data_IF_200356604138
#
_entry.id   IF_200356604138
#
_cell.length_a   1.000
_cell.length_b   1.000
_cell.length_c   1.000
_cell.angle_alpha   90.00
_cell.angle_beta   90.00
_cell.angle_gamma   90.00
#
_symmetry.space_group_name_H-M   'P 1'
#
loop_
_entity.id
_entity.type
_entity.pdbx_description
1 polymer ?
#
# COMPACT_ATOMS: atom_id res chain seq x y z
N UNK A 1 14.74 -0.62 -10.40
CA UNK A 1 14.46 -0.13 -11.83
C UNK A 1 13.09 1.15 -10.94
N UNK A 2 13.20 2.19 -11.51
CA UNK A 2 12.32 3.74 -11.26
C UNK A 2 11.23 3.62 -12.27
N UNK A 3 9.83 3.64 -12.48
CA UNK A 3 8.82 3.81 -12.86
C UNK A 3 9.41 5.14 -13.81
N UNK A 4 9.29 5.17 -15.14
CA UNK A 4 9.63 6.28 -15.60
C UNK A 4 8.37 7.05 -15.91
N UNK A 5 7.92 8.62 -16.42
CA UNK A 5 7.33 9.25 -16.71
C UNK A 5 6.75 8.69 -18.14
N UNK A 6 5.51 8.23 -18.58
CA UNK A 6 4.37 8.59 -18.29
C UNK A 6 4.07 7.27 -17.26
N UNK A 7 4.48 6.16 -16.84
CA UNK A 7 4.21 5.39 -16.19
C UNK A 7 3.12 5.55 -14.75
N UNK A 8 1.81 5.96 -14.64
CA UNK A 8 1.85 5.91 -13.09
C UNK A 8 2.18 4.94 -12.40
N UNK A 9 2.86 5.62 -10.60
CA UNK A 9 2.83 4.36 -9.83
C UNK A 9 2.49 5.17 -8.82
N UNK A 10 1.52 4.33 -7.36
CA UNK A 10 1.21 4.74 -6.32
C UNK A 10 2.36 5.63 -5.62
N UNK A 11 3.28 5.11 -5.50
CA UNK A 11 4.48 5.98 -5.14
C UNK A 11 4.88 7.15 -5.67
N UNK A 12 4.85 7.27 -7.04
CA UNK A 12 5.17 8.30 -7.91
C UNK A 12 4.08 9.83 -7.65
N UNK A 13 2.58 9.35 -7.54
CA UNK A 13 1.84 9.83 -7.42
C UNK A 13 1.47 10.68 -6.06
N UNK A 14 2.01 10.21 -4.70
CA UNK A 14 2.12 10.59 -3.46
C UNK A 14 3.36 11.76 -3.70
N UNK A 15 4.36 11.67 -4.34
CA UNK A 15 5.80 12.30 -3.85
C UNK A 15 5.28 13.28 -4.64
N UNK A 16 3.97 13.03 -6.19
CA UNK A 16 3.65 14.25 -6.85
C UNK A 16 2.54 15.70 -6.52
N UNK A 17 1.73 14.63 -5.47
CA UNK A 17 0.90 15.35 -4.37
C UNK A 17 1.29 16.34 -3.67
N UNK A 18 2.29 16.61 -3.60
CA UNK A 18 2.76 17.24 -2.84
C UNK A 18 2.79 18.45 -2.78
N UNK A 19 3.09 18.96 -4.18
CA UNK A 19 3.49 20.54 -4.85
C UNK A 19 1.58 20.80 -4.97
N UNK A 20 0.95 20.33 -5.07
CA UNK A 20 -0.25 20.38 -5.40
C UNK A 20 -1.73 20.32 -4.32
N UNK A 21 -1.20 19.76 -3.15
CA UNK A 21 -1.83 19.72 -1.92
C UNK A 21 -2.94 20.48 -1.47
N UNK A 22 -2.19 21.57 -1.41
CA UNK A 22 -3.29 23.06 -0.92
C UNK A 22 -4.65 22.71 -2.44
N UNK A 23 -4.89 22.32 -3.29
CA UNK A 23 -5.74 22.46 -4.68
C UNK A 23 -6.77 20.99 -4.61
N UNK A 24 -5.76 20.12 -4.52
CA UNK A 24 -5.65 19.13 -4.94
C UNK A 24 -5.59 17.34 -3.75
N UNK A 25 -5.93 18.31 -2.83
CA UNK A 25 -5.25 16.85 -1.60
C UNK A 25 -5.82 15.51 -1.98
N UNK A 26 -7.11 15.36 -2.44
CA UNK A 26 -7.40 14.00 -2.85
C UNK A 26 -6.60 13.05 -3.69
N UNK A 27 -5.22 13.68 -4.22
CA UNK A 27 -4.39 13.15 -5.26
C UNK A 27 -3.51 12.97 -4.39
N UNK A 28 -2.88 12.68 -3.18
CA UNK A 28 -2.69 12.52 -2.25
C UNK A 28 -3.17 11.01 -1.36
N UNK A 29 -4.68 11.50 -1.35
CA UNK A 29 -5.28 10.19 -0.18
C UNK A 29 -5.68 9.09 -0.97
N UNK A 30 -5.89 8.80 -2.35
CA UNK A 30 -6.66 8.20 -2.94
C UNK A 30 -5.13 6.92 -3.47
N UNK A 31 -3.72 7.01 -3.70
CA UNK A 31 -2.72 6.11 -3.54
C UNK A 31 -2.30 5.70 -2.29
N UNK A 32 -2.78 6.57 -1.19
CA UNK A 32 -2.18 6.54 -0.02
C UNK A 32 -2.91 5.43 0.98
N UNK A 33 -4.76 5.69 0.78
CA UNK A 33 -5.13 4.52 1.26
C UNK A 33 -5.09 3.32 0.64
N UNK A 34 -4.90 3.14 -1.14
CA UNK A 34 -4.91 1.68 -1.85
C UNK A 34 -3.54 1.34 -1.09
N UNK A 35 -2.10 1.89 -0.59
CA UNK A 35 -1.21 1.54 -0.54
C UNK A 35 -1.91 0.57 1.55
N UNK A 36 -2.45 1.46 1.36
CA UNK A 36 -2.68 1.23 3.46
C UNK A 36 -3.50 -0.03 3.36
N UNK A 37 -4.26 -0.21 2.71
CA UNK A 37 -5.48 -1.67 2.67
C UNK A 37 -4.88 -2.51 1.67
N UNK A 38 -3.78 -2.70 0.67
CA UNK A 38 -2.96 -3.50 0.49
C UNK A 38 -1.94 -3.84 1.35
N UNK A 39 -0.84 -3.04 1.99
CA UNK A 39 -0.09 -3.83 3.30
C UNK A 39 -1.27 -4.35 4.38
N UNK A 40 -2.13 -3.70 4.50
CA UNK A 40 -3.19 -4.49 5.61
C UNK A 40 -3.64 -5.48 5.41
N UNK A 41 -4.09 -5.86 3.50
CA UNK A 41 -4.55 -7.15 3.69
C UNK A 41 -3.41 -8.19 3.36
N UNK A 42 -2.49 -7.51 3.00
CA UNK A 42 -1.15 -8.89 3.09
C UNK A 42 -0.51 -9.23 4.66
N UNK A 43 -0.64 -8.41 5.59
CA UNK A 43 -0.35 -8.43 7.20
C UNK A 43 -1.61 -9.57 7.07
N UNK A 44 -2.46 -9.29 7.40
CA UNK A 44 -3.41 -9.98 7.92
C UNK A 44 -3.99 -11.50 7.04
N UNK A 45 -3.24 -11.49 5.77
CA UNK A 45 -3.55 -12.92 5.21
C UNK A 45 -2.20 -13.65 5.41
N UNK A 46 -1.12 -12.91 5.82
CA UNK A 46 0.34 -13.53 6.09
C UNK A 46 0.18 -13.83 7.73
N UNK A 47 -0.44 -13.26 8.39
CA UNK A 47 -0.70 -13.82 9.77
C UNK A 47 -1.79 -15.18 9.83
N UNK A 48 -3.10 -14.53 9.32
CA UNK A 48 -3.88 -15.65 9.12
C UNK A 48 -3.06 -17.33 8.15
N UNK A 49 -2.42 -17.15 7.17
CA UNK A 49 -1.68 -18.54 6.73
C UNK A 49 -0.60 -18.63 7.94
N UNK A 50 0.36 -17.96 8.49
CA UNK A 50 1.27 -18.07 9.18
C UNK A 50 0.35 -19.35 10.40
N UNK A 51 -0.58 -18.60 10.93
CA UNK A 51 -1.09 -19.06 11.96
C UNK A 51 -1.98 -20.44 11.18
N UNK A 52 -2.00 -20.72 10.38
CA UNK A 52 -2.61 -22.07 9.68
C UNK A 52 -1.20 -22.77 9.01
N UNK A 53 -0.02 -22.66 9.30
CA UNK A 53 1.09 -23.69 9.24
C UNK A 53 1.96 -23.89 10.44
N UNK A 54 1.34 -23.11 11.61
CA UNK A 54 1.94 -22.88 12.64
C UNK A 54 1.92 -24.76 13.20
N UNK A 55 2.96 -25.46 13.31
CA UNK A 55 2.32 -27.37 13.84
C UNK A 55 2.05 -27.46 15.47
N UNK A 56 2.52 -25.74 15.83
CA UNK A 56 2.66 -26.39 17.34
C UNK A 56 1.43 -26.00 18.75
N UNK A 57 0.20 -26.00 17.59
CA UNK A 57 -1.34 -26.67 18.23
C UNK A 57 -1.30 -27.95 18.42
N UNK A 58 -0.50 -28.91 18.41
CA UNK A 58 -0.05 -30.23 18.61
C UNK A 58 0.75 -30.48 19.83
N UNK A 59 0.01 -30.22 21.34
CA UNK A 59 0.51 -31.63 22.01
C UNK A 59 -0.38 -32.93 21.68
#
# INVERSE_FOLDING_TARGET
>A
AGVQPPNASWGAMIAEATSVFDTAWWYMLFPGLALLFTVLAFNVVGDGLSDALNPRQGK
#
